data_IF_997937622509
#
_entry.id   IF_997937622509
#
_cell.length_a   1.000
_cell.length_b   1.000
_cell.length_c   1.000
_cell.angle_alpha   90.00
_cell.angle_beta   90.00
_cell.angle_gamma   90.00
#
_symmetry.space_group_name_H-M   'P 1'
#
loop_
_entity.id
_entity.type
_entity.pdbx_description
1 polymer ?
#
# COMPACT_ATOMS: atom_id res chain seq x y z
N UNK A 1 13.99 33.78 -21.17
CA UNK A 1 13.95 32.59 -21.15
C UNK A 1 14.06 32.69 -19.48
N UNK A 2 13.57 32.08 -17.92
CA UNK A 2 13.62 31.98 -16.78
C UNK A 2 14.66 30.33 -16.92
N UNK A 3 15.56 30.13 -16.93
CA UNK A 3 16.67 28.89 -16.37
C UNK A 3 15.75 28.27 -14.77
N UNK A 4 15.82 27.56 -14.25
CA UNK A 4 15.62 26.62 -12.98
C UNK A 4 16.50 25.10 -12.82
N UNK A 5 17.06 26.02 -11.66
CA UNK A 5 18.14 25.17 -11.18
C UNK A 5 17.51 24.42 -10.18
N UNK A 6 17.69 22.77 -9.95
CA UNK A 6 17.20 22.16 -8.97
C UNK A 6 17.75 21.20 -8.48
N UNK A 7 18.23 20.47 -7.68
CA UNK A 7 18.33 19.06 -7.26
C UNK A 7 17.38 17.89 -7.27
N UNK A 8 17.82 17.04 -8.27
CA UNK A 8 17.04 15.93 -8.37
C UNK A 8 17.70 14.74 -7.56
N UNK A 9 16.75 13.90 -6.33
CA UNK A 9 17.00 13.05 -5.86
C UNK A 9 16.68 11.84 -6.18
N UNK A 10 17.50 11.00 -6.01
CA UNK A 10 16.80 9.47 -6.41
C UNK A 10 17.69 8.62 -5.36
N UNK A 11 17.04 7.74 -4.58
CA UNK A 11 17.78 6.68 -3.49
C UNK A 11 18.80 7.94 -2.63
N UNK A 12 19.75 7.42 -2.34
CA UNK A 12 20.54 8.46 -1.47
C UNK A 12 21.80 9.24 -2.45
N UNK A 13 21.30 9.70 -3.63
CA UNK A 13 22.09 10.31 -4.69
C UNK A 13 21.37 11.20 -5.42
N UNK A 14 22.24 12.88 -5.11
CA UNK A 14 21.72 13.64 -5.89
C UNK A 14 22.40 14.12 -6.99
N UNK A 15 21.37 14.44 -7.89
CA UNK A 15 22.03 15.12 -9.35
C UNK A 15 21.23 16.67 -9.16
N UNK A 16 22.51 17.81 -9.68
CA UNK A 16 22.08 19.04 -9.97
C UNK A 16 21.30 18.90 -11.29
N UNK A 17 20.50 19.75 -11.64
CA UNK A 17 19.86 19.67 -12.78
C UNK A 17 19.24 20.87 -13.44
N UNK A 18 19.46 21.50 -14.76
CA UNK A 18 18.72 23.10 -14.47
C UNK A 18 18.21 22.58 -16.26
N UNK A 19 17.23 23.66 -15.98
CA UNK A 19 16.21 23.37 -17.05
C UNK A 19 15.53 24.44 -17.37
N UNK A 20 14.87 24.68 -18.61
CA UNK A 20 13.85 25.83 -18.79
C UNK A 20 12.84 26.26 -18.29
N UNK A 21 11.94 27.05 -17.60
CA UNK A 21 10.34 27.67 -16.78
C UNK A 21 9.70 26.55 -17.89
N UNK A 22 9.69 27.07 -19.01
CA UNK A 22 8.42 26.54 -20.08
C UNK A 22 8.61 24.93 -20.58
N UNK A 23 9.80 24.66 -19.95
CA UNK A 23 10.20 22.59 -20.35
C UNK A 23 9.08 22.07 -19.39
N UNK A 24 8.66 20.99 -20.13
CA UNK A 24 7.75 20.18 -19.32
C UNK A 24 7.90 19.08 -18.27
N UNK A 25 7.57 18.39 -17.14
CA UNK A 25 7.68 17.32 -17.00
C UNK A 25 8.13 16.11 -17.90
N UNK A 26 7.53 15.79 -18.63
CA UNK A 26 8.04 14.89 -19.58
C UNK A 26 9.17 15.05 -20.15
N UNK A 27 10.14 15.95 -20.70
CA UNK A 27 11.18 16.45 -20.23
C UNK A 27 12.17 16.37 -19.51
N UNK A 28 11.40 16.46 -17.75
CA UNK A 28 12.45 16.37 -16.90
C UNK A 28 12.69 14.80 -17.04
N UNK A 29 11.73 14.07 -16.99
CA UNK A 29 11.53 12.75 -16.70
C UNK A 29 12.54 11.71 -17.79
N UNK A 30 12.70 12.52 -19.13
CA UNK A 30 13.49 11.76 -19.97
C UNK A 30 14.76 12.39 -19.39
N UNK A 31 15.13 13.41 -18.98
CA UNK A 31 16.80 13.96 -18.39
C UNK A 31 16.95 13.15 -16.90
N UNK A 32 15.93 12.80 -16.29
CA UNK A 32 16.09 11.97 -15.26
C UNK A 32 16.67 10.40 -15.45
N UNK A 33 15.73 9.75 -16.71
CA UNK A 33 16.02 8.63 -17.05
C UNK A 33 17.83 8.32 -17.93
N UNK A 34 18.26 9.28 -18.35
CA UNK A 34 19.80 9.53 -18.66
C UNK A 34 20.42 9.46 -17.22
N UNK A 35 20.17 10.28 -16.04
CA UNK A 35 20.84 10.22 -14.70
C UNK A 35 20.56 9.10 -13.99
N UNK A 36 19.66 8.89 -13.61
CA UNK A 36 19.14 7.55 -12.75
C UNK A 36 18.63 6.22 -13.48
N UNK A 37 19.21 5.77 -14.84
CA UNK A 37 18.40 4.96 -15.85
C UNK A 37 17.32 4.05 -15.55
N UNK A 38 16.56 5.06 -14.70
CA UNK A 38 15.31 5.04 -14.20
C UNK A 38 14.13 4.85 -15.72
N UNK A 39 13.45 3.94 -16.29
CA UNK A 39 12.46 4.54 -17.05
C UNK A 39 11.44 5.32 -17.19
N UNK A 40 11.21 6.17 -18.10
CA UNK A 40 10.02 7.46 -17.65
C UNK A 40 8.40 6.80 -17.37
N UNK A 41 8.43 5.75 -17.62
CA UNK A 41 6.98 4.75 -17.67
C UNK A 41 6.78 4.74 -16.19
N UNK A 42 8.05 4.21 -15.25
CA UNK A 42 8.55 3.78 -14.47
C UNK A 42 8.65 5.04 -13.03
N UNK A 43 9.33 6.09 -13.50
CA UNK A 43 9.37 7.50 -13.07
C UNK A 43 8.07 7.88 -12.18
N UNK A 44 7.89 8.02 -10.87
CA UNK A 44 7.34 9.45 -10.29
C UNK A 44 8.07 10.25 -9.97
N UNK A 45 7.96 11.56 -10.34
CA UNK A 45 8.21 12.76 -10.10
C UNK A 45 7.71 13.23 -8.96
N UNK A 46 7.94 13.55 -7.74
CA UNK A 46 7.67 14.19 -6.77
C UNK A 46 8.33 15.43 -6.41
N UNK A 47 7.97 16.58 -6.12
CA UNK A 47 7.88 18.09 -5.99
C UNK A 47 6.82 18.87 -4.94
N UNK A 48 7.39 18.85 -4.00
CA UNK A 48 7.03 19.22 -2.40
C UNK A 48 5.61 18.51 -1.82
N UNK A 49 5.92 16.98 -2.22
CA UNK A 49 4.79 16.11 -1.28
C UNK A 49 4.04 15.58 -2.44
N UNK A 50 4.15 16.43 -3.49
CA UNK A 50 2.76 16.13 -4.58
C UNK A 50 3.71 15.51 -5.57
N UNK A 51 3.00 14.23 -6.28
CA UNK A 51 3.31 13.91 -7.68
C UNK A 51 2.81 14.63 -8.89
N UNK A 52 3.29 14.24 -9.52
CA UNK A 52 3.83 16.19 -10.93
C UNK A 52 3.07 15.49 -12.24
N UNK A 53 1.86 15.65 -13.11
CA UNK A 53 1.68 14.97 -14.18
C UNK A 53 2.59 15.65 -15.42
N UNK A 54 2.87 14.57 -16.15
CA UNK A 54 3.85 14.61 -17.52
C UNK A 54 3.58 16.02 -18.63
N UNK A 55 1.89 16.47 -18.22
CA UNK A 55 1.86 17.38 -19.19
C UNK A 55 1.80 18.52 -18.53
N UNK A 56 2.18 19.21 -17.80
CA UNK A 56 2.52 20.34 -16.88
C UNK A 56 4.09 20.62 -16.79
N UNK A 57 4.09 22.37 -17.17
CA UNK A 57 5.22 22.69 -16.86
C UNK A 57 5.97 22.90 -15.72
N UNK A 58 7.20 22.88 -15.81
CA UNK A 58 8.09 23.53 -14.68
C UNK A 58 7.51 24.51 -13.46
N UNK A 59 7.01 25.80 -14.70
CA UNK A 59 6.34 26.73 -14.24
C UNK A 59 4.95 27.02 -13.52
N UNK A 60 3.81 25.84 -14.28
CA UNK A 60 2.62 25.45 -14.03
C UNK A 60 2.78 24.63 -12.83
N UNK A 61 3.67 23.62 -12.64
CA UNK A 61 4.09 22.86 -11.48
C UNK A 61 4.56 23.84 -10.19
N UNK A 62 4.94 24.98 -10.25
CA UNK A 62 5.73 25.71 -9.12
C UNK A 62 6.77 25.33 -8.87
N UNK A 63 7.78 25.10 -9.61
CA UNK A 63 9.23 24.98 -9.51
C UNK A 63 10.12 26.03 -9.19
N UNK A 64 10.44 25.99 -7.88
CA UNK A 64 11.34 27.52 -8.02
C UNK A 64 12.77 27.11 -7.68
N UNK A 65 13.82 27.99 -7.99
CA UNK A 65 15.34 27.51 -8.04
C UNK A 65 15.60 27.39 -6.81
N UNK A 66 16.57 26.29 -6.36
CA UNK A 66 17.34 25.61 -5.71
C UNK A 66 16.10 24.80 -4.93
N UNK A 67 14.83 24.22 -5.89
CA UNK A 67 14.48 23.42 -5.23
C UNK A 67 14.64 22.04 -5.26
N UNK A 68 14.25 20.92 -3.98
CA UNK A 68 14.64 19.33 -3.95
C UNK A 68 13.30 18.63 -4.85
N UNK A 69 13.62 17.79 -5.41
CA UNK A 69 13.05 17.22 -6.54
C UNK A 69 13.23 15.69 -6.39
N UNK A 70 12.09 15.09 -6.14
CA UNK A 70 12.55 13.64 -5.82
C UNK A 70 11.77 12.62 -7.12
N UNK A 71 12.58 11.48 -7.25
CA UNK A 71 12.23 10.87 -8.25
C UNK A 71 12.24 9.74 -8.06
N UNK A 72 11.35 9.03 -7.87
CA UNK A 72 10.96 7.77 -7.27
C UNK A 72 10.68 6.71 -8.69
N UNK A 73 11.25 5.28 -8.37
CA UNK A 73 11.27 4.46 -9.55
C UNK A 73 12.34 3.43 -9.51
N UNK A 74 12.64 2.43 -10.47
CA UNK A 74 13.22 1.09 -10.15
C UNK A 74 13.63 1.45 -11.88
N UNK A 75 14.97 0.58 -12.07
CA UNK A 75 15.80 0.69 -13.35
C UNK A 75 15.43 -0.56 -13.87
N UNK A 76 15.79 -1.23 -15.25
CA UNK A 76 15.06 -2.61 -15.98
C UNK A 76 16.18 -3.39 -15.24
N UNK A 77 16.77 -3.17 -15.23
CA UNK A 77 18.12 -4.25 -14.48
C UNK A 77 17.50 -4.47 -13.08
N UNK A 78 16.88 -4.28 -12.25
CA UNK A 78 16.22 -4.77 -11.36
C UNK A 78 15.29 -5.51 -11.90
N UNK A 79 14.59 -5.00 -12.45
CA UNK A 79 13.43 -5.51 -13.25
C UNK A 79 13.53 -6.68 -13.83
N UNK A 80 14.22 -7.01 -14.34
CA UNK A 80 15.22 -8.03 -15.04
C UNK A 80 15.78 -9.31 -14.24
N UNK A 81 16.36 -8.83 -12.80
CA UNK A 81 16.50 -10.17 -12.02
C UNK A 81 15.03 -10.59 -11.12
N UNK A 82 14.31 -9.86 -11.44
CA UNK A 82 12.96 -10.54 -10.65
C UNK A 82 12.27 -11.22 -11.62
N UNK A 83 12.34 -11.59 -12.44
CA UNK A 83 11.72 -12.69 -13.79
C UNK A 83 12.26 -14.14 -13.45
N UNK A 84 11.64 -15.35 -12.89
CA UNK A 84 11.95 -16.42 -13.47
C UNK A 84 13.20 -17.36 -13.15
N UNK A 85 13.15 -18.74 -13.11
CA UNK A 85 12.19 -19.26 -12.05
C UNK A 85 12.83 -20.10 -10.61
N UNK A 86 12.58 -20.55 -10.10
CA UNK A 86 12.84 -21.74 -8.65
C UNK A 86 13.75 -22.16 -9.05
N UNK A 87 15.41 -21.67 -8.48
CA UNK A 87 16.00 -22.81 -8.07
C UNK A 87 16.46 -23.01 -6.43
N UNK A 88 16.82 -23.66 -6.22
CA UNK A 88 17.10 -24.18 -4.97
C UNK A 88 18.27 -23.84 -4.12
N UNK A 89 18.49 -22.64 -3.89
CA UNK A 89 19.75 -22.01 -3.50
C UNK A 89 19.24 -20.66 -2.85
N UNK A 90 18.34 -20.33 -2.56
CA UNK A 90 18.20 -18.96 -1.56
C UNK A 90 17.34 -19.05 -0.48
N UNK A 91 16.90 -20.29 -0.16
CA UNK A 91 16.49 -20.71 0.82
C UNK A 91 17.45 -20.12 2.09
N UNK A 92 17.89 -19.60 2.43
CA UNK A 92 18.98 -18.77 3.27
C UNK A 92 19.08 -17.76 3.84
N UNK A 93 17.79 -16.74 3.24
CA UNK A 93 17.95 -15.27 3.57
C UNK A 93 16.63 -14.74 3.66
N UNK A 94 15.39 -15.73 4.38
CA UNK A 94 14.23 -14.96 4.73
C UNK A 94 13.81 -15.20 5.99
N UNK A 95 14.59 -14.62 6.79
CA UNK A 95 14.71 -14.22 8.46
C UNK A 95 15.12 -12.70 8.27
N UNK A 96 14.88 -11.95 7.13
CA UNK A 96 15.23 -10.53 7.26
C UNK A 96 13.39 -9.79 6.77
N UNK A 97 12.74 -10.48 6.60
CA UNK A 97 10.95 -9.94 6.81
C UNK A 97 10.68 -9.53 8.22
N UNK A 98 11.45 -9.45 9.07
CA UNK A 98 10.89 -8.74 10.54
C UNK A 98 11.05 -7.17 10.11
N UNK A 99 10.33 -6.51 9.48
CA UNK A 99 10.29 -5.26 9.81
C UNK A 99 8.44 -4.70 9.05
N UNK A 100 7.97 -4.95 9.17
CA UNK A 100 6.19 -4.95 9.05
C UNK A 100 6.06 -3.18 10.28
N UNK A 101 6.75 -2.31 9.85
CA UNK A 101 5.93 -1.04 10.98
C UNK A 101 5.77 -1.63 12.48
N UNK A 102 6.86 -1.22 13.23
CA UNK A 102 6.52 -1.23 14.36
C UNK A 102 6.13 0.35 14.98
N UNK A 103 5.33 -0.05 15.00
CA UNK A 103 4.52 0.97 16.03
C UNK A 103 4.15 0.08 16.99
N UNK A 104 4.81 0.80 18.59
CA UNK A 104 4.27 0.09 19.60
C UNK A 104 3.13 0.13 20.11
N UNK A 105 2.57 -1.31 20.04
CA UNK A 105 1.12 -2.02 20.27
C UNK A 105 1.61 -3.70 20.46
N UNK A 106 1.35 -4.18 21.73
CA UNK A 106 1.15 -5.16 21.82
C UNK A 106 0.78 -6.16 20.48
N UNK A 107 1.35 -7.36 20.12
CA UNK A 107 0.86 -8.62 19.58
C UNK A 107 -0.44 -8.80 19.63
N UNK A 108 -1.22 -8.27 18.60
CA UNK A 108 -2.36 -8.48 18.19
C UNK A 108 -3.14 -9.59 18.65
N UNK A 109 -2.70 -10.61 18.18
CA UNK A 109 -2.61 -11.91 18.22
C UNK A 109 -2.69 -12.41 19.32
N UNK A 110 -1.84 -11.89 20.20
CA UNK A 110 -1.89 -12.34 22.15
C UNK A 110 -2.91 -11.58 22.69
N UNK A 111 -3.78 -10.95 21.87
CA UNK A 111 -4.70 -10.24 23.44
C UNK A 111 -5.71 -11.23 23.47
N UNK A 112 -6.45 -11.30 24.49
CA UNK A 112 -7.38 -12.56 24.97
C UNK A 112 -9.17 -11.75 24.03
N UNK A 113 -9.11 -10.40 23.52
CA UNK A 113 -10.24 -10.26 22.90
C UNK A 113 -10.09 -10.87 21.46
N UNK A 114 -8.95 -10.91 20.84
CA UNK A 114 -8.37 -11.63 19.48
C UNK A 114 -8.78 -13.10 19.38
N UNK A 115 -7.92 -13.50 20.40
CA UNK A 115 -7.48 -15.10 21.07
C UNK A 115 -9.19 -15.99 20.57
N UNK A 116 -9.99 -15.47 21.37
CA UNK A 116 -11.45 -15.97 21.43
C UNK A 116 -11.69 -16.60 19.89
N UNK A 117 -11.36 -15.40 18.80
CA UNK A 117 -12.28 -15.51 17.36
C UNK A 117 -10.98 -16.62 16.58
N UNK A 118 -10.06 -16.66 16.80
CA UNK A 118 -8.68 -17.12 16.29
C UNK A 118 -9.14 -18.46 16.64
N UNK A 119 -9.29 -18.56 18.04
CA UNK A 119 -9.54 -20.08 18.16
C UNK A 119 -10.54 -20.78 17.63
N UNK A 120 -11.51 -20.11 17.14
CA UNK A 120 -12.54 -20.81 16.35
C UNK A 120 -12.08 -21.48 14.80
N UNK A 121 -10.63 -21.04 14.45
CA UNK A 121 -10.36 -21.45 13.42
C UNK A 121 -10.86 -20.70 12.16
N UNK A 122 -10.08 -21.34 10.69
CA UNK A 122 -10.71 -20.23 9.08
C UNK A 122 -11.90 -20.92 9.62
N UNK A 123 -12.92 -19.53 8.96
CA UNK A 123 -14.02 -19.67 8.60
C UNK A 123 -14.43 -20.47 7.41
N UNK A 124 -15.30 -21.61 7.61
CA UNK A 124 -15.57 -22.29 6.41
C UNK A 124 -16.24 -22.06 4.92
N UNK A 125 -15.73 -22.14 4.02
CA UNK A 125 -15.42 -21.61 2.65
C UNK A 125 -14.97 -20.09 2.85
N UNK A 126 -14.15 -19.98 3.37
CA UNK A 126 -13.43 -18.71 3.45
C UNK A 126 -12.80 -18.85 2.19
N UNK A 127 -12.73 -17.26 2.02
CA UNK A 127 -11.79 -17.28 0.43
C UNK A 127 -10.36 -17.41 0.56
N UNK A 128 -10.17 -18.16 -0.27
CA UNK A 128 -8.32 -18.61 -0.07
C UNK A 128 -7.38 -17.67 0.32
N UNK A 129 -6.55 -17.73 0.95
CA UNK A 129 -5.26 -17.05 1.31
C UNK A 129 -4.37 -17.81 0.47
N UNK A 130 -3.75 -17.11 -0.19
CA UNK A 130 -2.74 -17.01 -0.82
C UNK A 130 -1.01 -16.66 -0.48
N UNK A 131 -0.67 -17.43 0.19
CA UNK A 131 1.26 -16.98 0.86
C UNK A 131 1.78 -16.29 -0.42
N UNK A 132 2.49 -15.28 0.27
CA UNK A 132 3.34 -14.37 -0.63
C UNK A 132 3.04 -14.10 -2.11
N UNK A 133 1.72 -13.63 -2.39
CA UNK A 133 1.36 -12.56 -3.43
C UNK A 133 0.50 -11.53 -2.86
N UNK A 134 0.65 -10.69 -3.77
CA UNK A 134 -0.30 -9.58 -3.42
C UNK A 134 -1.10 -9.21 -4.78
N UNK A 135 -1.95 -9.57 -4.21
CA UNK A 135 -3.12 -9.34 -5.50
C UNK A 135 -4.26 -7.91 -4.91
N UNK A 136 -4.52 -7.09 -6.36
CA UNK A 136 -6.20 -5.98 -6.12
C UNK A 136 -6.81 -6.46 -5.80
N UNK A 137 -7.94 -5.70 -5.01
CA UNK A 137 -8.91 -5.43 -4.60
C UNK A 137 -9.88 -6.37 -5.78
N UNK A 138 -10.12 -7.62 -5.38
CA UNK A 138 -11.19 -8.06 -5.86
C UNK A 138 -12.49 -7.79 -6.77
N UNK A 139 -13.07 -7.62 -7.33
CA UNK A 139 -14.18 -6.89 -7.58
C UNK A 139 -15.63 -7.33 -7.07
N UNK A 140 -14.81 -9.02 -7.09
CA UNK A 140 -16.42 -9.79 -6.08
C UNK A 140 -15.77 -9.73 -4.39
N UNK A 141 -17.21 -9.85 -4.01
CA UNK A 141 -16.83 -9.50 -2.44
C UNK A 141 -15.60 -10.62 -1.67
N UNK A 142 -14.92 -10.15 -1.28
CA UNK A 142 -13.92 -10.74 -0.15
C UNK A 142 -14.92 -11.68 0.62
N UNK A 143 -15.15 -12.86 0.56
CA UNK A 143 -16.17 -14.07 1.23
C UNK A 143 -15.95 -14.32 2.59
N UNK A 144 -16.40 -14.29 3.45
CA UNK A 144 -16.53 -15.16 4.71
C UNK A 144 -14.96 -15.00 5.59
N UNK A 145 -14.96 -13.72 6.35
CA UNK A 145 -13.99 -13.51 7.15
C UNK A 145 -14.76 -13.60 8.48
N UNK A 146 -14.42 -13.64 9.80
CA UNK A 146 -15.42 -13.41 10.97
C UNK A 146 -15.36 -11.78 11.15
N UNK A 147 -16.29 -11.37 11.78
CA UNK A 147 -16.37 -10.23 12.54
C UNK A 147 -15.77 -10.36 14.02
N UNK A 148 -15.38 -9.36 15.43
CA UNK A 148 -15.07 -9.00 16.59
C UNK A 148 -16.80 -10.26 17.43
N UNK A 149 -17.57 -10.29 16.95
CA UNK A 149 -18.81 -11.11 17.57
C UNK A 149 -18.38 -12.74 17.03
N UNK A 150 -17.97 -13.39 15.53
CA UNK A 150 -17.62 -14.30 15.52
C UNK A 150 -18.33 -14.67 14.37
N UNK A 151 -19.10 -13.80 13.92
CA UNK A 151 -19.69 -13.84 12.68
C UNK A 151 -19.44 -13.79 11.29
N UNK A 152 -19.62 -14.78 10.35
CA UNK A 152 -19.57 -14.58 8.49
C UNK A 152 -19.80 -13.42 8.69
N UNK A 153 -18.72 -12.35 7.37
CA UNK A 153 -19.16 -11.30 6.79
C UNK A 153 -18.41 -11.56 5.63
N UNK A 154 -18.48 -10.19 4.93
CA UNK A 154 -18.26 -10.41 3.39
C UNK A 154 -17.71 -9.11 3.20
N UNK A 155 -16.39 -8.75 2.92
CA UNK A 155 -16.24 -7.14 2.19
C UNK A 155 -16.41 -7.18 0.77
N UNK A 156 -16.85 -6.01 0.48
CA UNK A 156 -17.62 -5.86 -0.76
C UNK A 156 -17.03 -4.24 -1.01
N UNK A 157 -16.01 -3.74 -1.95
CA UNK A 157 -15.41 -2.31 -1.72
C UNK A 157 -15.97 -2.00 -3.15
N UNK A 158 -17.14 -0.41 -2.78
CA UNK A 158 -17.28 0.00 -4.04
C UNK A 158 -16.79 1.62 -4.42
N UNK A 159 -15.98 1.26 -5.03
CA UNK A 159 -14.94 2.65 -5.16
C UNK A 159 -15.53 3.75 -5.77
N UNK A 160 -16.60 3.43 -6.82
CA UNK A 160 -17.16 4.43 -7.31
C UNK A 160 -18.16 5.40 -6.55
N UNK A 161 -18.34 4.67 -5.02
CA UNK A 161 -19.35 5.20 -3.93
C UNK A 161 -18.32 5.64 -2.63
N UNK A 162 -17.10 5.56 -3.05
CA UNK A 162 -15.86 5.34 -1.88
C UNK A 162 -16.35 5.04 -0.39
N UNK A 163 -16.76 3.48 -0.79
CA UNK A 163 -17.48 2.81 0.48
C UNK A 163 -16.93 1.52 0.66
N UNK A 164 -16.75 1.10 1.73
CA UNK A 164 -16.72 -0.58 1.98
C UNK A 164 -17.91 -0.88 3.09
N UNK A 165 -18.11 -1.96 2.30
CA UNK A 165 -19.51 -2.78 3.12
C UNK A 165 -19.20 -3.81 4.17
N UNK A 166 -19.51 -4.44 4.57
CA UNK A 166 -19.37 -5.19 5.70
C UNK A 166 -20.76 -5.51 5.78
N UNK A 167 -21.01 -6.86 5.00
CA UNK A 167 -22.30 -7.70 4.39
C UNK A 167 -22.65 -9.34 5.70
N UNK A 168 -23.28 -9.15 6.83
CA UNK A 168 -23.56 -10.30 7.05
C UNK A 168 -24.72 -10.98 6.87
N UNK A 169 -25.41 -12.06 7.39
CA UNK A 169 -26.43 -12.83 7.31
C UNK A 169 -27.93 -12.00 7.57
N UNK A 170 -27.63 -10.80 8.72
CA UNK A 170 -28.30 -10.26 9.28
C UNK A 170 -28.36 -8.77 8.96
N UNK A 171 -27.57 -8.24 8.32
CA UNK A 171 -27.42 -6.75 8.36
C UNK A 171 -25.99 -6.49 7.41
N UNK A 172 -26.07 -5.47 6.29
CA UNK A 172 -25.20 -4.98 6.07
C UNK A 172 -24.58 -3.60 6.59
N UNK A 173 -23.48 -3.32 6.91
CA UNK A 173 -23.15 -2.09 7.48
C UNK A 173 -21.41 -1.47 6.31
N UNK A 174 -22.72 0.15 6.38
CA UNK A 174 -21.81 0.90 5.02
C UNK A 174 -20.74 1.89 5.92
N UNK A 175 -19.81 1.73 5.17
CA UNK A 175 -18.78 2.66 5.75
C UNK A 175 -18.08 3.03 4.79
N UNK A 176 -18.24 4.31 4.46
CA UNK A 176 -17.30 5.34 4.02
C UNK A 176 -15.79 5.15 3.93
N UNK A 177 -14.85 5.09 2.91
CA UNK A 177 -13.95 5.00 3.43
C UNK A 177 -12.63 5.83 3.83
N UNK A 178 -13.27 7.34 3.62
CA UNK A 178 -12.57 8.79 4.42
C UNK A 178 -13.04 8.13 6.10
N UNK A 179 -13.78 7.58 6.63
CA UNK A 179 -14.06 7.69 8.17
C UNK A 179 -13.18 6.67 9.11
N UNK A 180 -12.08 5.61 7.58
CA UNK A 180 -11.23 4.70 8.81
C UNK A 180 -10.19 6.05 8.54
N UNK A 181 -9.40 6.11 9.81
CA UNK A 181 -8.75 6.82 10.11
C UNK A 181 -6.97 6.28 9.76
N UNK A 182 -7.47 4.87 10.55
CA UNK A 182 -5.88 4.24 10.72
C UNK A 182 -6.63 2.53 10.41
N UNK A 183 -5.51 1.93 10.06
CA UNK A 183 -5.56 0.48 9.71
C UNK A 183 -4.68 -0.16 10.46
N UNK A 184 -5.19 -1.47 11.00
CA UNK A 184 -4.25 -2.30 11.99
C UNK A 184 -4.25 -3.89 10.90
N UNK A 185 -2.95 -3.94 10.89
CA UNK A 185 -2.59 -5.77 9.76
C UNK A 185 -1.59 -6.29 10.58
N UNK A 186 -2.25 -7.59 11.29
CA UNK A 186 -1.29 -8.31 11.71
C UNK A 186 -1.51 -9.77 11.21
N UNK A 187 -0.44 -10.79 10.75
CA UNK A 187 -0.31 -11.82 10.24
C UNK A 187 -1.25 -13.05 11.11
N UNK A 188 -1.77 -13.88 11.16
CA UNK A 188 -1.79 -14.95 12.05
C UNK A 188 -1.02 -15.75 12.27
N UNK A 189 -0.06 -16.02 13.50
CA UNK A 189 0.71 -17.30 13.78
C UNK A 189 -0.03 -18.46 13.27
N UNK A 190 0.91 -19.22 12.62
CA UNK A 190 0.47 -20.45 12.32
C UNK A 190 -0.20 -20.63 11.34
N UNK A 191 -1.16 -19.97 10.40
CA UNK A 191 -1.80 -19.39 9.42
C UNK A 191 -1.61 -18.41 8.40
N UNK A 192 -0.10 -18.14 7.98
CA UNK A 192 0.94 -17.13 7.40
C UNK A 192 -0.67 -16.28 5.87
N UNK A 193 -1.15 -17.38 5.65
CA UNK A 193 -2.41 -17.04 3.88
C UNK A 193 -3.64 -15.81 4.89
N UNK A 194 -3.12 -15.85 5.92
CA UNK A 194 -4.47 -15.31 6.68
C UNK A 194 -3.90 -13.82 7.74
N UNK A 195 -4.84 -13.28 7.92
CA UNK A 195 -4.12 -11.56 8.70
C UNK A 195 -5.21 -11.31 9.41
N UNK A 196 -5.34 -10.68 10.86
CA UNK A 196 -6.65 -9.97 11.00
C UNK A 196 -5.83 -8.59 10.92
N UNK A 197 -7.19 -7.89 10.47
CA UNK A 197 -6.88 -6.66 9.87
C UNK A 197 -8.42 -5.72 11.15
N UNK A 198 -7.63 -4.64 11.44
CA UNK A 198 -8.57 -3.38 12.49
C UNK A 198 -8.77 -2.20 11.12
N UNK A 199 -9.89 -1.75 11.36
CA UNK A 199 -10.36 -0.64 11.00
C UNK A 199 -10.67 0.42 11.95
N UNK A 200 -10.09 1.48 12.42
CA UNK A 200 -10.56 2.44 13.16
C UNK A 200 -11.24 3.36 12.67
N UNK A 201 -12.09 3.36 13.07
CA UNK A 201 -13.63 4.83 13.00
C UNK A 201 -13.96 5.49 13.20
N UNK A 202 -13.37 6.50 13.31
CA UNK A 202 -12.84 7.52 14.25
C UNK A 202 -12.00 7.95 15.10
N UNK A 203 -11.94 8.28 15.88
CA UNK A 203 -10.84 9.40 16.79
C UNK A 203 -10.37 8.00 17.91
N UNK A 204 -10.95 7.00 18.42
CA UNK A 204 -10.27 6.27 19.57
C UNK A 204 -10.50 4.88 19.12
N UNK A 205 -9.39 4.03 19.59
CA UNK A 205 -9.23 2.74 19.44
C UNK A 205 -10.35 1.79 19.67
N UNK A 206 -11.27 2.40 20.49
CA UNK A 206 -12.55 1.64 20.78
C UNK A 206 -13.67 1.28 19.32
N UNK A 207 -13.41 2.50 18.16
CA UNK A 207 -14.29 2.12 17.42
C UNK A 207 -13.72 1.39 16.23
N UNK A 208 -12.76 0.28 16.72
CA UNK A 208 -11.97 -0.14 15.66
C UNK A 208 -12.99 -1.33 15.46
N UNK A 209 -13.21 -1.44 13.90
CA UNK A 209 -14.15 -2.34 13.73
C UNK A 209 -13.11 -3.97 13.35
N UNK A 210 -13.08 -4.69 14.19
CA UNK A 210 -11.92 -6.42 13.63
C UNK A 210 -12.18 -7.20 12.66
N UNK A 211 -11.77 -7.56 12.18
CA UNK A 211 -11.86 -8.59 10.74
C UNK A 211 -10.61 -9.66 11.23
N UNK A 212 -11.41 -10.68 11.52
CA UNK A 212 -10.44 -11.98 11.38
C UNK A 212 -10.43 -12.62 10.03
N UNK A 213 -9.21 -13.17 9.93
CA UNK A 213 -9.34 -14.81 8.66
C UNK A 213 -9.33 -13.50 7.15
N UNK A 214 -8.96 -12.76 7.23
CA UNK A 214 -8.40 -11.95 5.67
C UNK A 214 -7.77 -12.58 5.32
N UNK A 215 -7.34 -12.25 4.13
CA UNK A 215 -6.57 -13.36 3.11
C UNK A 215 -5.54 -12.00 3.18
N UNK A 216 -4.41 -12.79 3.17
CA UNK A 216 -2.87 -11.88 3.29
C UNK A 216 -2.76 -10.77 2.12
N UNK A 217 -3.01 -11.59 0.89
CA UNK A 217 -2.45 -11.07 -0.64
C UNK A 217 -3.65 -9.50 -0.91
N UNK A 218 -4.88 -9.56 0.10
CA UNK A 218 -5.09 -8.37 -0.11
C UNK A 218 -5.27 -7.46 0.61
N UNK A 219 -4.16 -7.73 1.91
CA UNK A 219 -4.14 -6.14 2.93
C UNK A 219 -3.70 -5.17 2.25
N UNK A 220 -2.63 -5.24 1.36
CA UNK A 220 -1.56 -4.10 1.22
C UNK A 220 -2.67 -3.59 0.14
N UNK A 221 -3.22 -4.33 -1.15
CA UNK A 221 -4.51 -3.02 -1.45
C UNK A 221 -5.65 -2.73 -0.65
N UNK A 222 -5.99 -3.28 0.62
CA UNK A 222 -7.10 -2.76 1.37
C UNK A 222 -6.02 -1.60 2.16
N UNK A 223 -5.27 -1.59 2.75
CA UNK A 223 -4.40 -0.16 3.26
C UNK A 223 -4.50 0.73 2.12
N UNK A 224 -3.80 0.54 0.79
CA UNK A 224 -3.19 1.36 0.15
C UNK A 224 -4.94 2.16 -0.68
N UNK A 225 -6.36 1.42 -0.74
CA UNK A 225 -7.37 1.82 -1.07
C UNK A 225 -7.98 2.85 0.14
N UNK A 226 -7.71 2.72 1.53
CA UNK A 226 -7.99 3.15 2.55
C UNK A 226 -7.24 4.54 2.90
N UNK A 227 -5.74 4.43 3.00
CA UNK A 227 -4.71 5.47 3.38
C UNK A 227 -4.29 6.24 2.18
N UNK A 228 -4.22 5.85 1.18
CA UNK A 228 -3.62 5.95 -0.20
C UNK A 228 -2.72 5.47 0.01
N UNK A 229 -1.68 5.20 -1.21
CA UNK A 229 -0.52 4.94 -1.74
C UNK A 229 0.84 4.94 -0.31
N UNK A 230 0.63 5.76 0.50
CA UNK A 230 1.23 6.31 1.68
C UNK A 230 1.22 6.07 3.05
N UNK A 231 0.18 4.95 2.72
CA UNK A 231 0.42 4.34 4.45
C UNK A 231 0.87 2.88 4.77
N UNK A 232 2.14 2.94 4.20
CA UNK A 232 2.79 1.49 4.10
C UNK A 232 3.85 1.66 5.02
#
# INVERSE_FOLDING_TARGET
>A
MSEIKFKLKYRKQMYPVTMQSTDTIGKLKEEAKKLTGIPVNLQKVMYKGMQKNNKKTLESAKFKNNCKVLIIGSTFKEITKANIPLSEKDLENEVQDRNGSEDEDQDICTQKEHLKILEKGIPSNAHVGIKNKHYPLPTTPIRYVFNEKGDKVQLIFKFTQDQLWIGSSKSTKKIPLSHIKKVYSQRIPDIEQYSVLGLQIGNTKKSTVWLYFVPTQFIRAIKNSILGEWGL
#
